data_IF_103674560663
#
_entry.id   IF_103674560663
#
_cell.length_a   1.000
_cell.length_b   1.000
_cell.length_c   1.000
_cell.angle_alpha   90.00
_cell.angle_beta   90.00
_cell.angle_gamma   90.00
#
_symmetry.space_group_name_H-M   'P 1'
#
loop_
_entity.id
_entity.type
_entity.pdbx_description
1 polymer ?
#
# COMPACT_ATOMS: atom_id res chain seq x y z
N UNK A 1 -16.45 14.43 21.55
CA UNK A 1 -15.02 14.50 21.13
C UNK A 1 -14.76 16.09 20.86
N UNK A 2 -13.91 16.75 21.69
CA UNK A 2 -13.42 17.79 21.33
C UNK A 2 -12.33 17.65 19.76
N UNK A 3 -12.93 17.68 18.43
CA UNK A 3 -12.14 18.12 17.58
C UNK A 3 -10.90 18.95 17.69
N UNK A 4 -9.80 19.32 17.53
CA UNK A 4 -8.99 20.32 16.90
C UNK A 4 -9.66 21.27 15.81
N UNK A 5 -9.64 20.23 14.67
CA UNK A 5 -10.41 20.84 13.61
C UNK A 5 -11.32 19.60 12.48
N UNK A 6 -12.70 20.94 12.52
CA UNK A 6 -13.34 19.78 11.63
C UNK A 6 -13.41 20.41 10.21
N UNK A 7 -13.45 19.16 9.08
CA UNK A 7 -13.35 18.97 7.79
C UNK A 7 -15.11 18.41 7.26
N UNK A 8 -16.13 19.53 6.69
CA UNK A 8 -16.87 19.04 5.86
C UNK A 8 -16.49 18.93 4.27
N UNK A 9 -16.86 18.15 4.09
CA UNK A 9 -16.66 17.37 2.80
C UNK A 9 -18.17 17.08 1.81
N UNK A 10 -18.31 18.01 0.71
CA UNK A 10 -19.52 17.67 0.27
C UNK A 10 -19.58 15.94 -0.29
N UNK A 11 -20.44 15.62 0.00
CA UNK A 11 -20.51 13.76 -0.54
C UNK A 11 -20.86 14.29 -1.93
N UNK A 12 -20.16 13.05 -2.47
CA UNK A 12 -20.58 12.79 -3.54
C UNK A 12 -22.12 11.41 -4.18
N UNK A 13 -22.64 11.86 -5.55
CA UNK A 13 -24.10 11.14 -5.61
C UNK A 13 -23.17 10.10 -5.86
N UNK A 14 -24.21 9.02 -5.89
CA UNK A 14 -24.07 7.41 -6.47
C UNK A 14 -23.99 7.20 -8.14
N UNK A 15 -24.22 7.65 -8.81
CA UNK A 15 -23.75 7.74 -10.06
C UNK A 15 -22.56 8.59 -9.88
N UNK A 16 -22.09 8.43 -9.38
CA UNK A 16 -20.61 9.55 -9.59
C UNK A 16 -19.64 8.47 -9.80
N UNK A 17 -18.71 8.31 -11.06
CA UNK A 17 -17.58 7.38 -10.98
C UNK A 17 -16.72 6.83 -9.82
N UNK A 18 -16.48 5.99 -10.06
CA UNK A 18 -15.42 5.34 -8.34
C UNK A 18 -14.03 6.29 -8.41
N UNK A 19 -13.72 7.26 -9.38
CA UNK A 19 -12.37 8.11 -10.06
C UNK A 19 -12.48 8.81 -8.78
N UNK A 20 -13.56 9.55 -8.93
CA UNK A 20 -13.88 10.92 -8.55
C UNK A 20 -14.09 10.39 -6.37
N UNK A 21 -14.75 9.23 -6.16
CA UNK A 21 -14.66 9.04 -4.88
C UNK A 21 -12.89 8.73 -4.12
N UNK A 22 -12.25 8.02 -5.00
CA UNK A 22 -11.01 8.47 -4.91
C UNK A 22 -9.99 9.94 -4.98
N UNK A 23 -10.65 10.77 -5.64
CA UNK A 23 -9.95 11.92 -5.84
C UNK A 23 -10.46 12.46 -3.92
N UNK A 24 -11.56 12.53 -4.12
CA UNK A 24 -12.14 13.16 -2.72
C UNK A 24 -11.31 12.72 -1.69
N UNK A 25 -11.01 11.43 -1.25
CA UNK A 25 -10.60 11.01 -0.17
C UNK A 25 -9.01 11.54 -0.32
N UNK A 26 -8.30 11.28 -1.18
CA UNK A 26 -7.17 11.97 -1.70
C UNK A 26 -6.78 13.35 -0.97
N UNK A 27 -7.83 13.62 -1.54
CA UNK A 27 -7.81 15.53 -0.96
C UNK A 27 -7.78 15.19 0.67
N UNK A 28 -9.06 14.65 0.85
CA UNK A 28 -8.71 14.42 2.90
C UNK A 28 -7.19 14.22 3.46
N UNK A 29 -6.60 13.06 2.75
CA UNK A 29 -5.57 12.45 3.13
C UNK A 29 -4.46 13.86 3.17
N UNK A 30 -4.54 14.56 2.01
CA UNK A 30 -3.50 15.49 1.69
C UNK A 30 -3.70 16.84 2.77
N UNK A 31 -5.16 17.02 3.26
CA UNK A 31 -5.39 18.57 3.90
C UNK A 31 -5.31 17.47 5.44
N UNK A 32 -5.24 16.23 5.81
CA UNK A 32 -4.67 16.16 7.15
C UNK A 32 -3.26 16.49 7.24
N UNK A 33 -2.10 15.64 6.52
CA UNK A 33 -0.95 16.14 6.15
C UNK A 33 -0.34 17.45 6.42
N UNK A 34 -1.64 18.62 5.58
CA UNK A 34 -1.27 20.11 5.88
C UNK A 34 -1.63 20.21 7.08
N UNK A 35 -2.82 19.68 7.82
CA UNK A 35 -3.08 20.44 9.03
C UNK A 35 -2.29 20.02 9.84
N UNK A 36 -0.79 18.71 9.72
CA UNK A 36 -0.08 18.24 10.89
C UNK A 36 -1.24 17.60 11.88
N UNK A 37 -1.79 16.99 11.42
CA UNK A 37 -3.38 15.84 12.01
C UNK A 37 -1.99 14.58 12.50
N UNK A 38 -2.35 14.23 13.73
CA UNK A 38 -1.92 13.09 14.25
C UNK A 38 -2.88 11.72 13.98
N UNK A 39 -4.27 12.35 13.94
CA UNK A 39 -5.59 11.13 14.53
C UNK A 39 -6.33 11.89 13.28
N UNK A 40 -6.87 11.08 12.85
CA UNK A 40 -7.98 10.89 11.79
C UNK A 40 -9.09 10.37 11.72
N UNK A 41 -10.15 11.10 11.74
CA UNK A 41 -11.59 10.26 12.30
C UNK A 41 -12.40 10.91 11.03
N UNK A 42 -12.83 9.74 10.13
CA UNK A 42 -13.80 9.86 8.62
C UNK A 42 -15.10 9.29 9.05
N UNK A 43 -15.89 9.52 8.94
CA UNK A 43 -17.44 9.20 8.57
C UNK A 43 -17.66 9.28 6.92
N UNK A 44 -17.67 7.95 6.41
CA UNK A 44 -17.44 8.13 5.01
C UNK A 44 -19.23 8.75 4.74
N UNK A 45 -20.29 8.65 5.51
CA UNK A 45 -21.42 9.03 5.11
C UNK A 45 -22.11 7.51 4.54
N UNK A 46 -23.41 7.57 4.20
CA UNK A 46 -24.76 6.65 3.76
C UNK A 46 -24.17 6.09 2.54
N UNK A 47 -23.58 6.78 1.65
CA UNK A 47 -23.83 6.89 0.29
C UNK A 47 -22.61 6.51 -0.26
N UNK A 48 -22.91 5.11 -1.44
CA UNK A 48 -20.84 4.64 -1.88
C UNK A 48 -21.73 4.57 -3.35
N UNK A 49 -20.48 4.39 -4.15
CA UNK A 49 -20.92 4.21 -5.74
C UNK A 49 -21.80 3.33 -5.71
N UNK A 50 -23.17 3.52 -7.27
CA UNK A 50 -23.59 2.29 -7.57
C UNK A 50 -22.53 0.70 -7.71
N UNK A 51 -23.69 -0.23 -7.41
CA UNK A 51 -22.95 -1.75 -7.31
C UNK A 51 -21.64 -1.84 -6.63
N UNK A 52 -21.50 -0.74 -5.50
CA UNK A 52 -20.93 -1.15 -4.46
C UNK A 52 -21.46 -1.17 -3.25
N UNK A 53 -21.24 -1.64 -2.15
CA UNK A 53 -21.58 -1.39 -0.95
C UNK A 53 -20.76 -0.83 0.05
N UNK A 54 -21.30 -1.11 1.45
CA UNK A 54 -20.38 0.02 2.13
C UNK A 54 -19.30 -0.58 2.96
N UNK A 55 -18.93 -1.89 2.59
CA UNK A 55 -17.72 -2.49 2.88
C UNK A 55 -16.81 -2.34 1.86
N UNK A 56 -16.53 -2.23 0.97
CA UNK A 56 -15.94 -1.42 -0.33
C UNK A 56 -15.54 -0.05 -0.21
N UNK A 57 -16.55 0.41 -0.09
CA UNK A 57 -16.09 1.78 0.48
C UNK A 57 -15.18 1.91 1.68
N UNK A 58 -15.38 1.49 2.94
CA UNK A 58 -14.64 1.37 4.07
C UNK A 58 -12.64 1.04 3.89
N UNK A 59 -13.30 0.16 2.58
CA UNK A 59 -11.23 -0.59 2.03
C UNK A 59 -11.00 0.51 1.08
N UNK A 60 -11.90 1.20 0.18
CA UNK A 60 -11.66 2.12 -0.65
C UNK A 60 -11.06 3.30 0.54
N UNK A 61 -11.59 3.46 1.38
CA UNK A 61 -11.20 4.89 2.24
C UNK A 61 -10.08 4.27 3.25
N UNK A 62 -9.98 3.02 3.37
CA UNK A 62 -8.79 2.79 4.32
C UNK A 62 -7.31 2.69 3.23
N UNK A 63 -7.35 2.07 2.38
CA UNK A 63 -6.44 2.25 0.86
C UNK A 63 -6.26 3.64 0.88
N UNK A 64 -7.33 4.06 0.44
CA UNK A 64 -7.05 5.72 -0.26
C UNK A 64 -6.35 6.80 1.03
N UNK A 65 -6.72 6.67 1.62
CA UNK A 65 -6.25 7.38 3.06
C UNK A 65 -4.75 6.60 3.14
N UNK A 66 -4.49 5.39 3.20
CA UNK A 66 -2.75 4.77 3.86
C UNK A 66 -2.19 5.07 3.13
N UNK A 67 -2.29 5.06 1.37
CA UNK A 67 -1.48 5.69 0.28
C UNK A 67 -0.77 7.18 -0.06
N UNK A 68 -2.45 7.86 0.63
CA UNK A 68 -2.08 9.11 0.36
C UNK A 68 -1.76 10.10 1.43
N UNK A 69 -1.29 9.61 2.54
CA UNK A 69 -0.43 10.40 3.82
C UNK A 69 0.86 9.86 3.71
N UNK A 70 0.80 9.43 2.98
CA UNK A 70 2.56 9.03 3.00
C UNK A 70 3.74 10.04 2.32
N UNK A 71 4.67 10.09 2.91
CA UNK A 71 5.86 11.39 2.12
C UNK A 71 7.22 10.96 2.11
N UNK A 72 7.96 10.76 1.03
CA UNK A 72 9.13 10.42 0.86
C UNK A 72 10.04 11.53 1.91
N UNK A 73 10.63 11.29 2.87
CA UNK A 73 11.93 11.55 3.16
C UNK A 73 13.14 11.41 3.89
N UNK A 74 13.64 10.18 3.73
CA UNK A 74 14.55 9.42 3.77
C UNK A 74 15.90 10.34 3.45
N UNK A 75 16.22 10.90 2.08
CA UNK A 75 16.92 11.24 1.67
C UNK A 75 17.32 12.85 1.59
N UNK A 76 16.08 13.40 2.49
CA UNK A 76 15.52 15.13 2.54
C UNK A 76 16.35 15.54 4.17
N UNK A 77 16.38 16.46 3.82
CA UNK A 77 17.10 17.61 5.41
C UNK A 77 15.47 17.33 6.82
N UNK A 78 16.32 17.59 7.87
CA UNK A 78 15.56 17.39 8.69
C UNK A 78 14.24 18.67 8.84
N UNK A 79 14.42 19.18 7.91
CA UNK A 79 13.17 20.58 8.03
C UNK A 79 12.24 19.72 7.32
N UNK A 80 12.34 19.03 5.78
CA UNK A 80 11.30 17.97 5.48
C UNK A 80 10.00 17.69 6.05
N UNK A 81 9.08 17.86 4.97
CA UNK A 81 7.66 17.83 5.40
C UNK A 81 7.60 15.96 5.39
N UNK A 82 7.24 15.75 6.58
CA UNK A 82 6.82 14.00 6.93
C UNK A 82 5.69 13.31 7.46
N UNK A 83 4.92 12.68 6.71
CA UNK A 83 3.81 12.13 7.36
C UNK A 83 3.56 12.34 8.76
N UNK A 84 2.39 12.90 8.92
CA UNK A 84 1.82 13.26 10.47
C UNK A 84 0.74 12.72 10.56
N UNK A 85 0.15 11.97 9.55
CA UNK A 85 -0.94 11.01 10.25
C UNK A 85 -0.66 9.85 10.57
N UNK A 86 -0.91 9.36 12.04
CA UNK A 86 -0.97 7.88 12.25
C UNK A 86 -1.83 7.53 12.67
N UNK A 87 -3.00 7.56 12.73
CA UNK A 87 -3.89 6.93 13.02
C UNK A 87 -5.49 7.26 12.26
N UNK A 88 -5.65 6.41 11.89
CA UNK A 88 -7.00 6.77 10.96
C UNK A 88 -7.86 5.57 11.49
N UNK A 89 -9.36 6.51 11.88
CA UNK A 89 -10.60 5.79 12.23
C UNK A 89 -11.79 5.90 11.68
N UNK A 90 -12.14 5.38 11.00
CA UNK A 90 -13.66 5.17 10.30
C UNK A 90 -14.71 4.73 11.49
N UNK A 91 -15.49 5.96 10.89
CA UNK A 91 -16.74 5.75 12.03
C UNK A 91 -18.13 5.20 11.10
N UNK A 92 -18.59 4.29 11.98
CA UNK A 92 -20.21 3.23 11.40
C UNK A 92 -20.84 3.85 12.54
N UNK A 93 -22.17 3.92 11.76
CA UNK A 93 -23.21 3.61 12.60
C UNK A 93 -24.29 2.43 12.54
N UNK A 94 -25.01 2.25 13.31
CA UNK A 94 -26.27 1.09 12.88
C UNK A 94 -25.51 -0.08 12.30
N UNK A 95 -24.43 -0.59 12.39
CA UNK A 95 -23.82 -1.78 12.08
C UNK A 95 -23.90 -2.99 12.61
N UNK A 96 -24.63 -4.29 12.47
CA UNK A 96 -24.90 -5.12 13.29
C UNK A 96 -23.65 -6.17 14.12
N UNK A 97 -23.53 -7.17 14.66
CA UNK A 97 -22.08 -7.37 15.20
C UNK A 97 -21.28 -7.83 14.21
N UNK A 98 -21.85 -8.88 12.76
CA UNK A 98 -21.46 -9.45 12.07
C UNK A 98 -21.04 -8.56 10.90
N UNK A 99 -21.77 -7.56 10.55
CA UNK A 99 -21.75 -6.03 9.97
C UNK A 99 -20.34 -5.48 10.37
N UNK A 100 -20.63 -5.35 11.49
CA UNK A 100 -19.23 -4.51 12.48
C UNK A 100 -17.66 -5.86 12.11
N UNK A 101 -17.87 -7.10 11.86
CA UNK A 101 -16.48 -7.96 11.96
C UNK A 101 -16.31 -8.07 10.02
N UNK A 102 -17.22 -7.66 9.18
CA UNK A 102 -17.14 -7.53 7.72
C UNK A 102 -16.28 -5.89 7.45
N UNK A 103 -16.51 -4.97 8.38
CA UNK A 103 -15.98 -3.52 7.79
C UNK A 103 -14.66 -3.65 8.83
N UNK A 104 -14.60 -4.26 9.91
CA UNK A 104 -13.60 -4.71 10.37
C UNK A 104 -12.30 -5.43 9.37
N UNK A 105 -12.15 -6.29 8.67
CA UNK A 105 -11.93 -7.15 7.62
C UNK A 105 -11.60 -6.04 6.56
N UNK A 106 -12.69 -5.30 6.37
CA UNK A 106 -12.74 -4.67 4.92
C UNK A 106 -11.74 -3.24 5.23
N UNK A 107 -11.65 -2.84 6.87
CA UNK A 107 -10.69 -1.92 6.63
C UNK A 107 -9.23 -2.47 6.93
N UNK A 108 -8.86 -3.42 7.38
CA UNK A 108 -7.40 -4.54 7.54
C UNK A 108 -7.41 -4.68 5.88
N UNK A 109 -7.99 -4.91 4.97
CA UNK A 109 -7.77 -5.12 3.98
C UNK A 109 -7.11 -4.15 3.03
N UNK A 110 -7.91 -2.96 3.04
CA UNK A 110 -7.94 -1.72 2.52
C UNK A 110 -6.29 -1.29 3.25
N UNK A 111 -6.15 -1.41 4.67
CA UNK A 111 -4.71 -0.99 4.76
C UNK A 111 -3.98 -1.71 4.45
N UNK A 112 -3.34 -2.60 4.60
CA UNK A 112 -2.61 -3.67 3.66
C UNK A 112 -2.81 -3.43 2.50
N UNK A 113 -3.20 -3.31 1.45
CA UNK A 113 -3.35 -2.88 0.18
C UNK A 113 -2.46 -1.05 -0.05
N UNK A 114 -2.96 -0.09 1.10
CA UNK A 114 -2.17 0.64 1.21
C UNK A 114 -1.02 0.92 1.20
N UNK A 115 -0.53 -0.01 2.50
CA UNK A 115 1.03 -0.19 2.85
C UNK A 115 1.75 -0.77 1.80
N UNK A 116 1.10 -1.65 0.85
CA UNK A 116 2.13 -2.48 -0.32
C UNK A 116 2.13 -1.40 -1.37
N UNK A 117 1.31 -0.50 -1.53
CA UNK A 117 1.08 0.87 -2.09
C UNK A 117 2.69 1.69 -1.57
N UNK A 118 2.29 2.09 -0.53
CA UNK A 118 3.63 3.05 -0.34
C UNK A 118 5.00 1.99 -0.20
N UNK A 119 4.89 0.50 0.03
CA UNK A 119 5.35 -0.04 -0.24
C UNK A 119 6.83 0.01 -1.42
N UNK A 120 6.10 0.24 -2.66
CA UNK A 120 6.08 0.20 -4.41
C UNK A 120 6.58 1.67 -4.50
N UNK A 121 6.01 2.58 -3.87
CA UNK A 121 6.62 4.08 -3.74
C UNK A 121 7.46 4.62 -3.24
N UNK A 122 8.07 3.88 -1.83
CA UNK A 122 9.26 4.04 -1.36
C UNK A 122 10.36 3.30 -2.22
N UNK A 123 10.34 2.75 -2.47
CA UNK A 123 11.23 2.01 -3.36
C UNK A 123 11.72 2.71 -4.90
N UNK A 124 10.16 3.09 -5.28
CA UNK A 124 10.82 4.51 -6.62
C UNK A 124 11.10 5.84 -6.47
N UNK A 125 10.86 5.89 -4.97
CA UNK A 125 11.78 7.31 -4.65
C UNK A 125 12.82 7.14 -3.83
N UNK A 126 13.49 6.32 -3.91
CA UNK A 126 14.54 6.28 -2.66
C UNK A 126 15.94 6.82 -4.67
N UNK A 127 16.54 6.73 -4.45
CA UNK A 127 18.61 7.44 -5.81
C UNK A 127 18.37 5.98 -6.14
N UNK A 128 19.04 5.78 -7.21
CA UNK A 128 19.39 4.58 -7.73
C UNK A 128 20.67 4.37 -6.78
N UNK A 129 21.36 5.00 -6.09
CA UNK A 129 22.68 4.55 -5.08
C UNK A 129 22.05 3.76 -3.73
N UNK A 130 20.43 4.05 -3.38
CA UNK A 130 20.30 3.46 -2.60
C UNK A 130 18.65 2.54 -2.80
N UNK A 131 18.87 2.39 -3.83
CA UNK A 131 17.90 1.33 -4.26
C UNK A 131 18.55 0.37 -5.49
N UNK A 132 19.71 -0.59 -5.26
CA UNK A 132 20.15 -1.04 -5.99
C UNK A 132 19.42 -2.94 -5.88
N UNK A 133 19.84 -3.69 -6.77
CA UNK A 133 19.03 -4.95 -6.78
C UNK A 133 19.31 -6.03 -5.53
N UNK A 134 20.72 -5.84 -5.05
CA UNK A 134 21.21 -6.35 -3.65
C UNK A 134 20.09 -5.58 -2.60
N UNK A 135 20.01 -4.22 -2.44
CA UNK A 135 19.09 -3.57 -1.16
C UNK A 135 18.05 -4.31 -1.38
N UNK A 136 16.91 -4.06 -2.72
CA UNK A 136 15.81 -4.87 -2.85
C UNK A 136 15.62 -6.41 -2.37
N UNK A 137 16.77 -6.77 -2.61
CA UNK A 137 16.89 -8.37 -2.16
C UNK A 137 16.93 -8.43 -0.78
N UNK A 138 17.69 -7.93 0.12
CA UNK A 138 17.95 -7.70 1.17
C UNK A 138 16.67 -6.98 2.22
N UNK A 139 15.45 -5.94 1.54
CA UNK A 139 14.41 -5.81 2.21
C UNK A 139 13.68 -6.65 1.72
N UNK A 140 13.37 -7.51 0.62
CA UNK A 140 12.29 -8.72 0.40
C UNK A 140 12.32 -9.75 0.93
N UNK A 141 13.94 -10.33 1.86
CA UNK A 141 13.89 -10.89 2.95
C UNK A 141 13.35 -10.52 3.80
N UNK A 142 13.69 -9.48 4.38
CA UNK A 142 12.95 -8.77 5.51
C UNK A 142 11.60 -8.94 5.57
N UNK A 143 10.97 -9.59 4.95
CA UNK A 143 9.85 -9.58 5.03
C UNK A 143 9.08 -10.88 5.47
N UNK A 144 10.29 -11.49 4.99
CA UNK A 144 9.71 -13.31 6.05
C UNK A 144 9.40 -13.19 7.34
N UNK A 145 9.49 -12.17 8.34
CA UNK A 145 10.39 -12.22 9.35
C UNK A 145 8.87 -11.61 10.20
N UNK A 146 7.71 -10.81 9.30
CA UNK A 146 6.63 -10.29 9.84
C UNK A 146 5.57 -11.29 8.63
N UNK A 147 5.85 -11.73 7.55
CA UNK A 147 4.77 -12.69 6.94
C UNK A 147 5.60 -14.24 6.67
N UNK A 148 4.91 -14.98 7.64
CA UNK A 148 5.41 -16.57 7.84
C UNK A 148 5.08 -17.62 6.35
N UNK A 149 4.36 -16.89 5.86
CA UNK A 149 3.16 -17.23 4.73
C UNK A 149 4.40 -17.18 3.68
N UNK A 150 5.51 -16.28 3.69
CA UNK A 150 6.06 -15.85 2.60
C UNK A 150 7.23 -17.01 2.02
N UNK A 151 8.14 -17.14 1.43
CA UNK A 151 8.97 -17.79 1.14
C UNK A 151 9.77 -17.02 0.40
N UNK A 152 11.02 -16.77 0.39
CA UNK A 152 12.21 -16.11 -0.75
C UNK A 152 12.69 -16.72 -1.65
N UNK A 153 13.24 -16.85 -2.65
CA UNK A 153 14.59 -17.43 -3.48
C UNK A 153 15.15 -16.81 -4.26
N UNK A 154 16.31 -16.34 -4.05
CA UNK A 154 17.42 -15.37 -4.71
C UNK A 154 18.40 -15.83 -5.07
N UNK A 155 18.61 -15.43 -6.56
CA UNK A 155 19.70 -15.75 -7.51
C UNK A 155 20.39 -15.09 -7.81
N UNK A 156 22.09 -15.47 -7.85
CA UNK A 156 22.94 -14.29 -8.00
C UNK A 156 23.06 -14.35 -9.84
N UNK A 157 23.83 -13.75 -10.24
CA UNK A 157 24.39 -14.19 -11.78
C UNK A 157 24.85 -14.75 -12.13
N UNK A 158 25.82 -15.66 -11.40
CA UNK A 158 26.49 -17.12 -11.14
C UNK A 158 25.43 -18.18 -11.06
N UNK A 159 24.62 -18.54 -10.45
CA UNK A 159 23.10 -19.43 -10.50
C UNK A 159 22.30 -19.12 -11.76
N UNK A 160 21.75 -18.05 -12.27
CA UNK A 160 21.56 -17.63 -13.75
C UNK A 160 22.10 -17.89 -14.38
N UNK A 161 23.34 -17.82 -14.52
CA UNK A 161 23.82 -18.37 -15.79
C UNK A 161 24.05 -19.93 -15.94
N UNK A 162 24.27 -20.19 -14.65
CA UNK A 162 24.49 -22.12 -14.71
C UNK A 162 22.68 -22.33 -15.39
N UNK A 163 21.75 -21.79 -15.32
CA UNK A 163 20.51 -21.73 -15.29
C UNK A 163 20.49 -21.56 -16.72
N UNK A 164 21.05 -20.94 -17.65
CA UNK A 164 20.90 -20.72 -18.99
C UNK A 164 20.28 -19.66 -19.23
N UNK A 165 19.74 -18.61 -18.01
CA UNK A 165 19.31 -17.07 -18.40
C UNK A 165 20.46 -15.99 -18.95
N UNK A 166 20.60 -16.53 -20.23
CA UNK A 166 21.62 -15.47 -20.66
C UNK A 166 20.26 -13.73 -21.38
N UNK A 167 19.82 -13.88 -21.71
CA UNK A 167 18.49 -12.74 -22.21
C UNK A 167 18.20 -11.88 -20.71
N UNK A 168 18.14 -12.56 -19.86
CA UNK A 168 17.70 -12.15 -18.66
C UNK A 168 18.99 -11.51 -18.16
N UNK A 169 19.89 -12.08 -18.11
CA UNK A 169 21.66 -11.48 -17.43
C UNK A 169 21.95 -10.45 -18.97
N UNK A 170 21.65 -9.96 -20.08
CA UNK A 170 22.20 -9.29 -21.16
C UNK A 170 21.50 -7.80 -20.49
N UNK A 171 20.55 -7.70 -20.01
CA UNK A 171 20.29 -6.29 -19.39
C UNK A 171 20.75 -5.78 -18.21
N UNK A 172 21.56 -6.52 -16.88
CA UNK A 172 22.12 -6.17 -16.65
C UNK A 172 23.84 -5.95 -17.06
N UNK A 173 24.34 -5.79 -17.88
CA UNK A 173 25.56 -6.02 -18.54
C UNK A 173 26.30 -4.36 -17.97
N UNK A 174 25.53 -3.40 -18.47
CA UNK A 174 26.25 -2.25 -18.54
C UNK A 174 26.57 -1.63 -16.94
N UNK A 175 25.71 -2.54 -15.97
CA UNK A 175 25.66 -2.23 -14.39
C UNK A 175 26.69 -2.68 -13.55
N UNK A 176 27.44 -1.69 -12.55
CA UNK A 176 28.01 -2.17 -11.80
C UNK A 176 27.58 -3.10 -10.75
N UNK A 177 26.37 -2.78 -10.53
CA UNK A 177 25.14 -3.39 -9.55
C UNK A 177 25.43 -4.77 -10.02
N UNK A 178 25.22 -5.87 -9.46
CA UNK A 178 25.19 -7.75 -9.65
C UNK A 178 23.74 -7.89 -9.72
N UNK A 179 23.42 -8.15 -10.75
CA UNK A 179 22.01 -8.95 -11.12
C UNK A 179 21.48 -9.52 -9.78
N UNK A 180 20.08 -9.35 -9.74
CA UNK A 180 19.69 -10.25 -8.65
C UNK A 180 18.08 -10.78 -9.30
N UNK A 181 17.95 -12.44 -9.37
CA UNK A 181 15.94 -12.74 -9.51
C UNK A 181 15.70 -12.88 -7.90
N UNK A 182 14.77 -12.53 -7.75
CA UNK A 182 13.75 -12.84 -6.82
C UNK A 182 12.53 -13.68 -7.28
N UNK A 183 12.68 -14.68 -6.65
CA UNK A 183 10.97 -15.73 -6.51
C UNK A 183 9.84 -15.41 -5.05
N UNK A 184 9.23 -14.52 -4.90
CA UNK A 184 8.40 -14.74 -3.65
C UNK A 184 6.96 -15.26 -4.13
N UNK A 185 7.37 -16.26 -3.30
CA UNK A 185 6.30 -17.45 -3.34
C UNK A 185 5.29 -17.29 -2.04
N UNK A 186 4.34 -16.78 -1.71
CA UNK A 186 2.73 -16.73 -0.69
C UNK A 186 2.11 -17.86 -1.06
N UNK A 187 1.80 -18.28 0.50
CA UNK A 187 1.24 -19.46 0.48
C UNK A 187 -0.30 -19.01 1.29
N UNK A 188 -0.98 -18.44 0.67
CA UNK A 188 -2.26 -17.83 1.21
C UNK A 188 -3.80 -18.27 0.70
N UNK A 189 -3.63 -18.91 -0.22
CA UNK A 189 -4.29 -19.79 -1.03
C UNK A 189 -4.89 -21.07 -0.88
N UNK A 190 -6.08 -21.78 -1.42
CA UNK A 190 -6.43 -22.96 -0.88
C UNK A 190 -5.58 -23.98 -1.46
N UNK A 191 -5.28 -25.23 -0.98
CA UNK A 191 -4.06 -25.91 -1.13
C UNK A 191 -4.51 -26.49 -2.71
N UNK A 192 -5.49 -26.54 -3.47
CA UNK A 192 -5.74 -26.66 -4.71
C UNK A 192 -6.03 -25.48 -5.65
N UNK A 193 -5.59 -24.74 -5.39
CA UNK A 193 -5.85 -23.71 -6.41
C UNK A 193 -4.45 -23.09 -6.73
N UNK A 194 -4.76 -23.04 -8.34
CA UNK A 194 -3.72 -22.74 -9.69
C UNK A 194 -2.51 -21.36 -8.88
N UNK A 195 -1.56 -21.01 -8.44
CA UNK A 195 -0.78 -20.03 -8.49
C UNK A 195 -1.23 -18.74 -9.60
N UNK A 196 -1.40 -17.93 -9.25
CA UNK A 196 -0.96 -16.55 -10.07
C UNK A 196 0.21 -16.17 -9.94
N UNK A 197 0.99 -15.83 -11.34
CA UNK A 197 2.24 -15.23 -11.39
C UNK A 197 2.69 -13.99 -11.38
N UNK A 198 3.08 -13.24 -10.94
CA UNK A 198 3.64 -11.79 -11.31
C UNK A 198 4.71 -11.91 -11.71
N UNK A 199 4.98 -11.20 -12.93
CA UNK A 199 6.20 -10.83 -13.59
C UNK A 199 6.74 -9.39 -13.85
N UNK A 200 7.73 -9.01 -13.47
CA UNK A 200 7.91 -7.72 -12.85
C UNK A 200 9.79 -7.39 -13.49
#
# INVERSE_FOLDING_TARGET
IAAANILLVNGLDSSAPTHKWLSMYQSIAHKGNSLKCKDMSIMPGNTCPTKKDEFWLIEMVAKTIESNVYIFSETKNKTASRPTVKKLTILTSGLTPSALTKAKQAAKTGYAIGEGVNTAKYLGDLPANHCTPKIIEKKVKAMTKDFPKLKIKSFNEQQMQKMGMGSFLSVSRGSEEPARMMVIEYKGGKANEKPIALVG
#
